data_IF_206017700458
#
_entry.id   IF_206017700458
#
_cell.length_a   1.000
_cell.length_b   1.000
_cell.length_c   1.000
_cell.angle_alpha   90.00
_cell.angle_beta   90.00
_cell.angle_gamma   90.00
#
_symmetry.space_group_name_H-M   'P 1'
#
loop_
_entity.id
_entity.type
_entity.pdbx_description
1 polymer ?
#
# COMPACT_ATOMS: atom_id res chain seq x y z
N UNK A 1 -16.28 -7.93 4.87
CA UNK A 1 -15.44 -8.05 6.05
C UNK A 1 -13.91 -7.26 5.57
N UNK A 2 -13.67 -5.62 5.19
CA UNK A 2 -14.38 -4.95 5.89
C UNK A 2 -14.91 -4.29 4.79
N UNK A 3 -16.67 -3.76 4.77
CA UNK A 3 -17.14 -2.49 3.53
C UNK A 3 -17.61 -1.39 4.84
N UNK A 4 -17.25 -1.65 6.23
CA UNK A 4 -17.02 -0.22 6.33
C UNK A 4 -15.29 0.34 6.91
N UNK A 5 -15.14 1.56 6.00
CA UNK A 5 -14.31 2.46 5.88
C UNK A 5 -16.00 3.69 6.51
N UNK A 6 -15.75 3.76 7.51
CA UNK A 6 -16.73 4.83 8.00
C UNK A 6 -16.56 5.89 6.85
N UNK A 7 -17.93 5.92 5.87
CA UNK A 7 -18.36 7.31 5.64
C UNK A 7 -19.08 7.66 6.63
N UNK A 8 -18.66 8.75 6.96
CA UNK A 8 -19.22 9.24 7.90
C UNK A 8 -20.78 9.49 8.01
N UNK A 9 -21.58 9.06 8.52
CA UNK A 9 -22.87 9.07 8.20
C UNK A 9 -23.64 10.26 7.99
N UNK A 10 -24.17 10.69 6.59
CA UNK A 10 -24.90 11.80 6.22
C UNK A 10 -26.13 12.04 7.21
N UNK A 11 -26.79 11.72 8.05
CA UNK A 11 -27.86 11.64 8.38
C UNK A 11 -27.80 12.16 9.92
N UNK A 12 -28.11 13.34 9.93
CA UNK A 12 -27.70 14.61 11.37
C UNK A 12 -26.70 15.45 11.32
N UNK A 13 -26.49 15.61 10.63
CA UNK A 13 -25.50 16.75 10.80
C UNK A 13 -26.22 17.94 10.21
N UNK A 14 -27.07 18.54 11.05
CA UNK A 14 -27.37 20.21 10.35
C UNK A 14 -26.90 20.42 9.50
N UNK A 15 -27.92 21.27 8.50
CA UNK A 15 -27.02 21.36 7.27
C UNK A 15 -26.42 22.69 7.57
N UNK A 16 -25.29 23.38 8.61
CA UNK A 16 -25.30 24.93 9.64
C UNK A 16 -23.66 24.37 9.50
N UNK A 17 -23.03 23.09 9.33
CA UNK A 17 -21.52 22.77 9.33
C UNK A 17 -20.78 22.46 8.37
N UNK A 18 -21.06 22.32 7.41
CA UNK A 18 -20.24 21.75 6.27
C UNK A 18 -20.30 23.22 5.04
N UNK A 19 -19.98 24.35 5.89
CA UNK A 19 -19.32 25.50 5.03
C UNK A 19 -18.56 25.21 3.99
N UNK A 20 -18.08 25.25 2.76
CA UNK A 20 -17.51 25.06 2.11
C UNK A 20 -16.71 26.55 2.20
N UNK A 21 -15.70 26.18 3.56
CA UNK A 21 -14.52 27.08 3.58
C UNK A 21 -13.28 27.17 2.48
N UNK A 22 -14.06 28.09 1.29
CA UNK A 22 -13.07 28.53 0.39
C UNK A 22 -12.30 29.25 0.69
N UNK A 23 -11.90 30.00 1.89
CA UNK A 23 -10.45 30.44 2.45
C UNK A 23 -9.32 29.36 3.17
N UNK A 24 -9.64 28.08 3.35
CA UNK A 24 -8.76 27.13 3.76
C UNK A 24 -7.79 26.92 2.62
N UNK A 25 -6.47 26.68 2.93
CA UNK A 25 -5.31 25.67 1.97
C UNK A 25 -4.98 24.93 3.06
N UNK A 26 -4.77 23.88 1.62
CA UNK A 26 -3.69 22.29 2.37
C UNK A 26 -2.48 22.54 2.80
N UNK A 27 -2.12 22.91 3.88
CA UNK A 27 -0.34 22.89 3.87
C UNK A 27 -0.12 21.69 4.42
N UNK A 28 -0.35 20.60 4.75
CA UNK A 28 0.19 19.61 5.05
C UNK A 28 -0.89 18.34 5.45
N UNK A 29 -0.40 17.25 5.37
CA UNK A 29 -1.07 15.78 5.46
C UNK A 29 0.07 14.24 5.78
N UNK A 30 -0.43 13.82 6.32
CA UNK A 30 -0.40 12.38 7.44
C UNK A 30 -0.94 11.12 7.09
N UNK A 31 -0.74 10.11 6.08
CA UNK A 31 -0.96 9.25 5.60
C UNK A 31 -0.78 7.81 6.14
N UNK A 32 -1.09 7.03 7.17
CA UNK A 32 -1.29 5.74 7.67
C UNK A 32 -2.23 5.03 7.11
N UNK A 33 -1.48 3.83 6.73
CA UNK A 33 -2.42 3.08 5.67
C UNK A 33 -1.72 1.68 5.75
N UNK A 34 -2.40 0.76 5.97
CA UNK A 34 -2.75 -0.90 6.31
C UNK A 34 -1.61 -1.38 4.67
N UNK A 35 -0.91 -2.10 4.98
CA UNK A 35 -0.63 -3.14 3.64
C UNK A 35 -1.91 -3.29 2.96
N UNK A 36 -2.09 -3.93 1.77
CA UNK A 36 -2.90 -4.72 1.03
C UNK A 36 -3.12 -6.00 1.22
N UNK A 37 -3.77 -6.99 0.75
CA UNK A 37 -4.36 -8.64 0.99
C UNK A 37 -2.91 -8.66 0.56
N UNK A 38 -2.67 -9.85 1.48
CA UNK A 38 -1.77 -10.91 1.88
C UNK A 38 -1.87 -12.24 1.75
N UNK A 39 -1.20 -13.04 1.51
CA UNK A 39 -0.75 -14.69 2.14
C UNK A 39 -1.14 -14.93 3.56
N UNK A 40 -1.45 -15.87 4.21
CA UNK A 40 -1.87 -16.21 5.81
C UNK A 40 -0.65 -15.85 5.80
N UNK A 41 -0.04 -15.26 7.72
CA UNK A 41 0.82 -16.08 8.24
C UNK A 41 0.95 -17.22 8.86
N UNK A 42 -0.24 -17.74 9.30
CA UNK A 42 -0.23 -19.17 10.08
C UNK A 42 -1.19 -19.60 9.66
N UNK A 43 -0.85 -21.17 9.11
CA UNK A 43 -1.92 -21.92 9.00
C UNK A 43 -2.67 -22.64 9.58
N UNK A 44 -4.00 -23.02 9.00
CA UNK A 44 -4.55 -24.00 10.35
C UNK A 44 -4.54 -25.39 10.20
N UNK A 45 -3.57 -25.98 11.32
CA UNK A 45 -3.69 -27.49 10.96
C UNK A 45 -4.26 -28.44 10.45
N UNK A 46 -5.57 -28.14 10.68
CA UNK A 46 -6.72 -28.83 10.72
C UNK A 46 -7.79 -28.68 9.31
N UNK A 47 -7.21 -27.70 8.48
CA UNK A 47 -8.20 -27.29 7.50
C UNK A 47 -6.87 -27.59 5.88
N UNK A 48 -7.39 -27.76 4.76
CA UNK A 48 -6.83 -28.14 3.53
C UNK A 48 -6.42 -26.69 3.27
N UNK A 49 -5.14 -26.79 2.60
CA UNK A 49 -4.69 -25.61 2.06
C UNK A 49 -4.52 -25.66 0.82
N UNK A 50 -5.13 -23.77 0.81
CA UNK A 50 -5.68 -23.23 -0.56
C UNK A 50 -4.17 -23.59 -1.73
N UNK A 51 -4.43 -23.77 -2.71
CA UNK A 51 -3.58 -23.51 -4.06
C UNK A 51 -3.85 -22.14 -4.37
N UNK A 52 -2.56 -21.63 -4.36
CA UNK A 52 -2.03 -20.38 -4.68
C UNK A 52 -2.13 -20.15 -6.35
N UNK A 53 -3.07 -19.24 -7.10
CA UNK A 53 -2.66 -19.33 -8.42
C UNK A 53 -1.25 -18.40 -9.36
N UNK A 54 -1.15 -18.46 -10.44
CA UNK A 54 -0.07 -17.47 -10.55
C UNK A 54 -0.52 -15.95 -10.98
N UNK A 55 -2.09 -15.81 -11.67
CA UNK A 55 -2.26 -14.46 -11.39
C UNK A 55 -2.68 -14.08 -9.67
N UNK A 56 -2.81 -14.48 -8.92
CA UNK A 56 -2.73 -14.41 -7.67
C UNK A 56 -1.43 -13.56 -6.89
N UNK A 57 -0.21 -13.94 -7.36
CA UNK A 57 1.01 -13.37 -7.24
C UNK A 57 1.89 -12.76 -7.81
N UNK A 58 1.29 -12.66 -8.99
CA UNK A 58 2.06 -11.87 -10.31
C UNK A 58 1.85 -10.48 -9.90
N UNK A 59 3.33 -9.39 -10.24
CA UNK A 59 2.71 -8.26 -9.72
C UNK A 59 1.77 -7.39 -10.26
N UNK A 60 0.95 -6.50 -9.77
CA UNK A 60 0.27 -5.71 -10.38
C UNK A 60 0.01 -4.45 -9.91
N UNK A 61 0.11 -3.15 -10.53
CA UNK A 61 0.58 -3.07 -11.77
C UNK A 61 1.77 -3.30 -12.26
N UNK A 62 2.40 -4.09 -13.02
CA UNK A 62 4.19 -4.24 -13.34
C UNK A 62 4.80 -3.07 -12.69
N UNK A 63 5.17 -3.23 -11.65
CA UNK A 63 5.72 -1.85 -10.87
C UNK A 63 7.19 -2.33 -11.21
N UNK A 64 8.15 -1.43 -12.43
CA UNK A 64 9.62 -1.11 -12.44
C UNK A 64 9.64 0.27 -11.71
N UNK A 65 9.66 0.09 -10.33
CA UNK A 65 9.83 1.10 -9.63
C UNK A 65 11.21 0.58 -8.75
N UNK A 66 12.41 1.23 -8.64
CA UNK A 66 13.61 1.08 -8.33
C UNK A 66 13.94 1.84 -7.31
N UNK A 67 12.88 1.25 -5.81
CA UNK A 67 12.65 1.60 -4.51
C UNK A 67 14.44 1.41 -4.05
N UNK A 68 14.90 2.93 -3.08
CA UNK A 68 16.47 2.27 -2.56
C UNK A 68 15.69 1.70 -1.03
N UNK A 69 15.86 1.14 -0.23
CA UNK A 69 15.64 1.39 0.94
C UNK A 69 16.85 1.76 2.14
N UNK A 70 16.30 3.26 2.90
CA UNK A 70 17.31 3.80 3.71
C UNK A 70 16.55 3.02 4.92
N UNK A 71 17.94 2.72 5.69
CA UNK A 71 17.57 2.36 6.94
C UNK A 71 18.30 3.39 7.87
N UNK A 72 18.27 3.65 9.16
CA UNK A 72 18.83 4.01 10.35
C UNK A 72 19.00 3.21 11.39
N UNK A 73 20.41 3.67 11.77
CA UNK A 73 21.32 2.65 12.41
C UNK A 73 22.10 3.20 13.29
N UNK A 74 22.00 3.53 15.01
CA UNK A 74 22.64 4.24 15.86
C UNK A 74 22.89 5.74 15.53
N UNK A 75 21.54 6.46 14.60
CA UNK A 75 21.59 7.37 14.18
C UNK A 75 22.91 7.70 12.49
N UNK A 76 23.14 6.83 12.45
CA UNK A 76 24.11 6.80 10.93
C UNK A 76 23.11 6.51 9.99
N UNK A 77 22.65 6.93 8.69
CA UNK A 77 21.69 6.66 7.40
C UNK A 77 22.79 5.47 6.56
N UNK A 78 22.34 4.23 6.63
CA UNK A 78 22.87 2.86 5.80
C UNK A 78 21.86 2.89 4.67
N UNK A 79 22.25 3.64 3.54
CA UNK A 79 21.97 3.47 2.25
C UNK A 79 22.60 2.18 1.75
N UNK A 80 21.48 1.09 1.62
CA UNK A 80 21.82 -0.12 1.08
C UNK A 80 21.74 0.16 -0.68
N UNK A 81 22.17 -0.09 -1.59
CA UNK A 81 21.52 -0.30 -2.74
C UNK A 81 21.62 -1.83 -2.74
N UNK A 82 20.50 -2.65 -2.18
CA UNK A 82 19.78 -3.88 -1.61
C UNK A 82 18.72 -3.50 -3.01
N UNK A 83 18.62 -3.96 -3.78
CA UNK A 83 17.17 -4.44 -4.24
C UNK A 83 16.69 -5.70 -3.67
N UNK A 84 16.26 -5.41 -2.91
CA UNK A 84 15.14 -6.55 -1.87
C UNK A 84 14.78 -7.69 -3.07
N UNK A 85 15.70 -8.31 -3.40
CA UNK A 85 15.34 -9.83 -3.77
C UNK A 85 14.72 -10.31 -3.22
N UNK A 86 13.43 -10.63 -3.07
CA UNK A 86 12.20 -11.69 -2.21
C UNK A 86 13.13 -12.62 -1.40
N UNK A 87 13.94 -13.27 -1.70
CA UNK A 87 15.14 -14.08 -1.08
C UNK A 87 15.69 -13.65 -0.19
N UNK A 88 16.05 -12.52 -0.06
CA UNK A 88 16.84 -11.79 0.93
C UNK A 88 16.21 -11.76 2.36
N UNK A 89 14.54 -11.28 2.33
CA UNK A 89 13.83 -10.93 3.11
C UNK A 89 12.81 -12.36 3.52
N UNK A 90 13.09 -13.41 2.84
CA UNK A 90 12.18 -15.08 3.61
C UNK A 90 13.43 -15.18 5.14
N UNK A 91 13.03 -14.63 5.97
CA UNK A 91 13.26 -15.23 7.31
C UNK A 91 13.00 -16.72 7.57
N UNK A 92 14.06 -17.11 7.94
CA UNK A 92 13.64 -18.98 7.89
C UNK A 92 11.91 -19.13 8.40
N UNK A 93 11.58 -18.76 9.22
CA UNK A 93 10.14 -18.46 9.50
C UNK A 93 9.27 -18.38 8.70
N UNK A 94 9.21 -18.26 7.49
CA UNK A 94 8.01 -18.03 6.12
C UNK A 94 7.93 -19.90 5.92
N UNK A 95 6.77 -20.07 5.76
CA UNK A 95 6.40 -21.26 5.46
C UNK A 95 5.83 -20.96 3.58
N UNK A 96 6.42 -22.56 2.85
CA UNK A 96 6.61 -22.10 1.62
C UNK A 96 4.80 -22.59 1.52
N UNK A 97 4.03 -22.15 0.78
CA UNK A 97 2.33 -22.17 0.54
C UNK A 97 2.46 -22.97 -1.19
N UNK A 98 1.17 -23.93 -1.19
CA UNK A 98 0.94 -24.34 -2.28
C UNK A 98 0.44 -23.45 -3.66
N UNK A 99 1.40 -23.57 -4.36
CA UNK A 99 0.99 -22.88 -5.63
C UNK A 99 0.87 -23.90 -6.98
N UNK A 100 -0.30 -23.01 -7.93
CA UNK A 100 0.11 -23.63 -9.42
C UNK A 100 1.13 -23.00 -10.20
N UNK A 101 2.06 -21.95 -9.68
CA UNK A 101 3.05 -21.24 -10.37
C UNK A 101 4.30 -22.18 -10.08
N UNK A 102 5.61 -22.07 -11.09
CA UNK A 102 7.24 -22.21 -10.87
C UNK A 102 7.36 -21.03 -9.70
N UNK A 103 7.07 -20.25 -9.73
CA UNK A 103 7.25 -19.15 -8.07
C UNK A 103 6.80 -19.72 -6.72
N UNK A 104 8.04 -19.40 -6.13
CA UNK A 104 7.95 -19.52 -4.72
C UNK A 104 6.83 -18.85 -3.92
N UNK A 105 5.74 -19.60 -3.22
CA UNK A 105 4.71 -18.47 -2.46
C UNK A 105 4.83 -18.64 -1.25
N UNK A 106 5.22 -17.77 -0.92
CA UNK A 106 5.56 -17.73 1.33
C UNK A 106 3.99 -17.00 1.96
N UNK A 107 3.70 -17.65 3.35
CA UNK A 107 3.35 -16.62 4.19
C UNK A 107 3.60 -15.52 4.23
N UNK A 108 2.39 -15.01 4.62
CA UNK A 108 2.43 -13.01 4.56
C UNK A 108 3.21 -12.17 3.52
N UNK A 109 3.20 -13.16 2.10
CA UNK A 109 3.87 -12.53 1.21
C UNK A 109 2.15 -11.64 0.68
N UNK A 110 2.80 -10.45 -0.15
CA UNK A 110 1.52 -9.34 -0.83
C UNK A 110 1.40 -10.39 -1.90
N UNK A 111 -0.37 -10.11 -2.44
CA UNK A 111 -0.66 -10.68 -3.34
C UNK A 111 -0.74 -9.57 -4.74
N UNK A 112 -1.22 -9.85 -6.15
CA UNK A 112 -2.01 -8.94 -6.74
C UNK A 112 -3.11 -8.35 -6.52
N UNK A 113 -3.76 -9.26 -5.91
CA UNK A 113 -4.90 -8.08 -5.41
C UNK A 113 -4.75 -7.15 -4.32
N UNK A 114 -3.77 -7.13 -3.25
CA UNK A 114 -3.51 -6.59 -2.41
C UNK A 114 -2.46 -5.34 -2.90
N UNK A 115 -1.66 -5.55 -3.94
CA UNK A 115 -0.96 -4.43 -4.85
C UNK A 115 -2.18 -3.52 -5.76
N UNK A 116 -3.22 -4.25 -6.26
CA UNK A 116 -4.31 -3.55 -6.44
C UNK A 116 -4.66 -2.32 -6.14
N UNK A 117 -5.24 -2.76 -4.44
CA UNK A 117 -5.76 -1.85 -3.48
C UNK A 117 -4.88 -0.79 -3.15
N UNK A 118 -3.54 -1.15 -2.97
CA UNK A 118 -2.94 -0.05 -2.43
C UNK A 118 -2.12 0.60 -4.19
N UNK A 119 -2.37 0.58 -5.27
CA UNK A 119 -2.61 1.33 -6.28
C UNK A 119 -3.67 1.82 -6.52
N UNK A 120 -5.20 1.50 -5.77
CA UNK A 120 -5.86 2.38 -6.46
C UNK A 120 -6.03 3.44 -5.05
N UNK A 121 -5.53 3.06 -4.29
CA UNK A 121 -5.48 4.27 -2.77
C UNK A 121 -4.68 5.31 -3.61
N UNK A 122 -3.57 4.95 -4.01
CA UNK A 122 -2.63 5.89 -4.52
C UNK A 122 -2.89 6.57 -6.15
N UNK A 123 -4.04 6.16 -6.66
CA UNK A 123 -4.76 7.26 -7.58
C UNK A 123 -5.56 7.98 -7.22
N UNK A 124 -6.61 7.59 -5.79
CA UNK A 124 -7.24 8.55 -5.18
C UNK A 124 -6.72 9.42 -4.41
N UNK A 125 -5.44 8.91 -3.84
CA UNK A 125 -4.63 10.36 -3.00
C UNK A 125 -3.97 11.58 -4.31
N UNK A 126 -3.75 10.57 -5.26
CA UNK A 126 -3.06 11.51 -6.79
C UNK A 126 -4.24 12.15 -6.89
N UNK A 127 -5.37 12.13 -7.04
CA UNK A 127 -6.75 13.17 -7.51
C UNK A 127 -7.14 13.86 -6.51
N UNK A 128 -6.50 13.66 -5.27
CA UNK A 128 -6.95 14.74 -3.95
C UNK A 128 -5.97 15.80 -3.70
N UNK A 129 -4.43 15.16 -3.98
CA UNK A 129 -3.40 15.90 -3.56
C UNK A 129 -2.87 16.78 -5.03
N UNK A 130 -2.85 16.42 -5.96
CA UNK A 130 -2.03 16.59 -6.83
C UNK A 130 -3.24 17.14 -8.03
N UNK A 131 -4.07 16.17 -8.61
CA UNK A 131 -5.27 16.88 -9.40
C UNK A 131 -6.36 17.71 -9.16
N UNK A 132 -6.29 17.97 -7.88
CA UNK A 132 -7.71 19.24 -7.23
C UNK A 132 -7.33 20.41 -8.22
N UNK A 133 -8.52 20.86 -8.51
CA UNK A 133 -9.13 21.64 -9.15
C UNK A 133 -8.47 23.37 -8.51
N UNK A 134 -8.31 24.11 -9.56
CA UNK A 134 -7.61 25.09 -9.68
C UNK A 134 -5.95 25.44 -9.00
N UNK A 135 -5.08 24.96 -9.56
CA UNK A 135 -3.73 24.47 -9.74
C UNK A 135 -2.92 24.46 -8.71
N UNK A 136 -3.18 24.45 -7.51
CA UNK A 136 -2.90 24.42 -6.20
C UNK A 136 -2.54 22.96 -5.22
N UNK A 137 -2.60 22.20 -6.34
CA UNK A 137 -2.11 20.30 -5.97
C UNK A 137 -1.41 20.82 -4.51
N UNK A 138 -1.01 20.17 -3.50
CA UNK A 138 0.11 19.95 -2.44
C UNK A 138 1.41 19.35 -2.75
N UNK A 139 0.88 18.41 -3.90
CA UNK A 139 2.24 17.90 -4.12
C UNK A 139 2.23 17.93 -6.07
N UNK A 140 3.77 17.52 -6.49
CA UNK A 140 4.26 17.96 -8.09
C UNK A 140 3.24 16.54 -8.40
N UNK A 141 3.14 16.75 -9.72
CA UNK A 141 2.65 15.80 -10.81
C UNK A 141 3.70 14.49 -10.95
N UNK A 142 5.11 14.59 -10.38
CA UNK A 142 6.27 13.53 -10.58
C UNK A 142 6.20 13.60 -9.11
N UNK A 143 7.07 12.28 -8.61
CA UNK A 143 7.83 12.03 -7.69
C UNK A 143 9.10 12.99 -7.10
N UNK A 144 9.10 13.61 -5.92
CA UNK A 144 10.38 14.56 -5.58
C UNK A 144 10.09 14.08 -4.29
N UNK A 145 11.84 14.15 -3.67
CA UNK A 145 12.15 13.36 -2.61
C UNK A 145 12.60 14.41 -1.60
N UNK A 146 11.94 15.76 -1.53
CA UNK A 146 11.61 16.74 -1.13
C UNK A 146 10.50 16.98 -0.39
N UNK A 147 9.78 16.28 -0.64
CA UNK A 147 7.68 16.16 -0.06
C UNK A 147 7.61 15.14 0.51
N UNK A 148 8.48 14.14 1.22
CA UNK A 148 8.77 12.66 1.48
C UNK A 148 9.39 12.87 2.78
#
# INVERSE_FOLDING_TARGET
WATHGQRLNNEKLSAESVQERNDLQLIGMQIFFRHGARTPIHLLPSLEEVVYSKEQIESYPPSKWDIKLITKKNDEIESKDKVFSARDVIPAKFQKLKSTSTDTVTTGQLTSVGERQLFQLGRRLRSELIDVRNNNGLLPKEYDPKYV
#
